data_IF_310666393035
#
_entry.id   IF_310666393035
#
_cell.length_a   1.000
_cell.length_b   1.000
_cell.length_c   1.000
_cell.angle_alpha   90.00
_cell.angle_beta   90.00
_cell.angle_gamma   90.00
#
_symmetry.space_group_name_H-M   'P 1'
#
loop_
_entity.id
_entity.type
_entity.pdbx_description
1 polymer ?
#
# COMPACT_ATOMS: atom_id res chain seq x y z
N UNK A 1 38.66 -36.28 1.12
CA UNK A 1 38.57 -35.64 2.39
C UNK A 1 38.07 -34.65 1.56
N UNK A 2 36.67 -33.80 2.40
CA UNK A 2 35.91 -32.89 1.48
C UNK A 2 36.12 -31.54 2.94
N UNK A 3 36.42 -30.73 2.41
CA UNK A 3 35.79 -29.39 2.72
C UNK A 3 35.89 -28.16 1.74
N UNK A 4 34.93 -27.84 0.84
CA UNK A 4 33.87 -26.71 1.54
C UNK A 4 33.66 -25.47 0.82
N UNK A 5 33.18 -25.59 -0.46
CA UNK A 5 33.01 -24.17 -0.96
C UNK A 5 32.57 -23.08 -0.14
N UNK A 6 32.90 -22.10 0.32
CA UNK A 6 32.26 -20.78 1.37
C UNK A 6 31.29 -19.99 0.60
N UNK A 7 30.01 -20.74 -0.19
CA UNK A 7 29.22 -20.10 -0.34
C UNK A 7 28.28 -19.36 0.49
N UNK A 8 28.06 -18.07 0.45
CA UNK A 8 26.76 -17.45 0.89
C UNK A 8 26.61 -16.02 2.02
N UNK A 9 26.30 -15.40 0.76
CA UNK A 9 25.65 -14.20 1.21
C UNK A 9 25.85 -13.48 2.03
N UNK A 10 26.52 -12.31 2.23
CA UNK A 10 26.70 -11.19 2.94
C UNK A 10 25.66 -10.26 2.34
N UNK A 11 24.67 -10.41 1.17
CA UNK A 11 23.55 -9.61 0.90
C UNK A 11 22.21 -9.96 1.63
N UNK A 12 22.54 -10.46 2.96
CA UNK A 12 21.01 -10.52 3.64
C UNK A 12 20.75 -9.46 5.23
N UNK A 13 21.59 -8.52 4.81
CA UNK A 13 21.87 -7.79 6.10
C UNK A 13 21.14 -6.51 5.03
N UNK A 14 20.23 -5.87 4.39
CA UNK A 14 19.52 -4.75 4.13
C UNK A 14 18.10 -5.59 4.34
N UNK A 15 17.58 -5.61 5.67
CA UNK A 15 16.49 -5.91 6.13
C UNK A 15 15.77 -4.87 5.52
N UNK A 16 15.30 -4.52 3.94
CA UNK A 16 14.79 -3.38 3.53
C UNK A 16 13.56 -3.24 4.59
N UNK A 17 13.02 -1.78 4.48
CA UNK A 17 11.74 -1.15 5.19
C UNK A 17 10.68 -1.55 4.33
N UNK A 18 10.54 -3.16 5.26
CA UNK A 18 9.54 -3.69 3.94
C UNK A 18 7.74 -3.77 4.41
N UNK A 19 6.86 -2.92 3.15
CA UNK A 19 6.03 -3.30 3.14
C UNK A 19 5.08 -4.66 4.00
N UNK A 20 4.82 -5.31 4.14
CA UNK A 20 4.01 -6.49 4.63
C UNK A 20 3.01 -6.43 3.89
N UNK A 21 1.91 -7.47 3.89
CA UNK A 21 0.49 -7.71 3.49
C UNK A 21 0.04 -8.73 4.22
N UNK A 22 -1.32 -8.61 4.85
CA UNK A 22 -2.04 -9.31 5.20
C UNK A 22 -3.72 -9.72 4.61
N UNK A 23 -3.52 -10.81 3.97
CA UNK A 23 -5.29 -11.24 3.59
C UNK A 23 -6.01 -11.35 4.62
N UNK A 24 -7.61 -10.98 4.62
CA UNK A 24 -8.45 -11.33 5.68
C UNK A 24 -9.81 -10.80 4.85
N UNK A 25 -11.13 -11.23 5.02
CA UNK A 25 -12.42 -10.77 4.90
C UNK A 25 -12.72 -9.87 3.87
N UNK A 26 -11.98 -10.03 2.60
CA UNK A 26 -12.27 -9.35 1.28
C UNK A 26 -10.86 -8.53 1.34
N UNK A 27 -10.31 -7.91 2.45
CA UNK A 27 -9.17 -7.35 2.18
C UNK A 27 -7.94 -7.49 2.66
N UNK A 28 -6.90 -6.54 2.05
CA UNK A 28 -5.70 -6.44 2.12
C UNK A 28 -5.31 -5.28 3.37
N UNK A 29 -4.30 -5.83 4.51
CA UNK A 29 -4.01 -4.85 5.36
C UNK A 29 -2.36 -4.66 5.02
N UNK A 30 -1.97 -3.51 4.79
CA UNK A 30 -0.55 -3.21 4.58
C UNK A 30 -0.30 -3.27 5.65
N UNK A 31 0.83 -3.35 6.12
CA UNK A 31 1.92 -2.92 7.29
C UNK A 31 3.41 -2.18 7.12
N UNK A 32 3.98 -1.43 8.07
CA UNK A 32 4.92 -0.56 7.91
C UNK A 32 5.74 -0.33 9.20
N UNK A 33 5.37 -1.85 10.06
CA UNK A 33 5.99 -1.28 11.12
C UNK A 33 7.49 -0.80 11.49
N UNK A 34 8.29 -0.86 10.57
CA UNK A 34 9.76 -0.47 10.95
C UNK A 34 10.04 1.52 10.68
N UNK A 35 8.91 2.32 10.04
CA UNK A 35 9.34 3.42 9.45
C UNK A 35 9.02 3.95 11.22
N UNK A 36 9.49 5.64 10.98
CA UNK A 36 9.36 6.34 12.10
C UNK A 36 7.82 7.02 12.21
N UNK A 37 7.92 7.23 12.92
CA UNK A 37 6.34 8.15 13.11
C UNK A 37 6.28 9.28 11.87
N UNK A 38 7.12 9.93 11.81
CA UNK A 38 7.03 11.07 10.83
C UNK A 38 6.93 10.57 9.62
N UNK A 39 7.30 9.62 9.33
CA UNK A 39 7.49 8.69 7.89
C UNK A 39 6.45 7.50 7.90
N UNK A 40 5.34 7.11 8.59
CA UNK A 40 4.41 6.55 8.86
C UNK A 40 3.16 6.57 7.58
N UNK A 41 2.71 6.06 7.08
CA UNK A 41 1.10 6.41 6.35
C UNK A 41 0.86 7.04 6.83
N UNK A 42 0.33 8.21 6.32
CA UNK A 42 -1.11 9.25 6.71
C UNK A 42 -2.73 8.14 6.51
N UNK A 43 -3.42 8.39 7.35
CA UNK A 43 -4.67 7.86 7.17
C UNK A 43 -6.18 8.31 7.53
N UNK A 44 -6.99 8.97 6.69
CA UNK A 44 -8.43 8.93 7.46
C UNK A 44 -8.99 8.10 6.88
N UNK A 45 -9.60 7.53 7.71
CA UNK A 45 -10.50 6.31 7.97
C UNK A 45 -11.56 6.90 6.68
N UNK A 46 -11.94 5.89 5.96
CA UNK A 46 -12.81 5.95 4.52
C UNK A 46 -12.90 7.17 3.92
N UNK A 47 -11.58 8.20 4.19
CA UNK A 47 -11.04 8.91 3.10
C UNK A 47 -10.33 9.40 2.55
N UNK A 48 -8.70 8.78 3.16
CA UNK A 48 -7.73 8.81 2.54
C UNK A 48 -6.45 8.56 2.92
N UNK A 49 -5.70 8.06 2.00
CA UNK A 49 -4.28 8.05 2.18
C UNK A 49 -3.00 8.48 2.29
N UNK A 50 -2.17 9.26 2.85
CA UNK A 50 -0.73 10.25 2.98
C UNK A 50 0.09 9.26 2.58
N UNK A 51 0.77 8.81 1.32
CA UNK A 51 2.76 8.57 1.66
C UNK A 51 3.36 9.20 1.26
N UNK A 52 4.94 8.95 1.97
CA UNK A 52 6.12 9.40 1.70
C UNK A 52 6.17 9.38 0.03
N UNK A 53 6.51 10.47 -0.27
CA UNK A 53 6.62 10.11 -1.85
C UNK A 53 8.09 9.38 -2.22
N UNK A 54 8.72 9.18 -1.68
CA UNK A 54 10.15 8.00 -1.62
C UNK A 54 9.31 6.89 -1.69
N UNK A 55 8.70 6.20 -0.87
CA UNK A 55 8.24 5.09 -0.90
C UNK A 55 7.34 4.62 -1.99
N UNK A 56 6.84 5.35 -2.67
CA UNK A 56 5.52 5.25 -3.81
C UNK A 56 6.15 3.83 -4.66
N UNK A 57 7.07 3.99 -5.33
CA UNK A 57 7.81 2.80 -6.09
C UNK A 57 7.72 1.44 -5.38
N UNK A 58 8.10 1.70 -3.89
CA UNK A 58 8.05 0.25 -3.02
C UNK A 58 6.46 -0.37 -2.81
N UNK A 59 5.82 1.10 -2.74
CA UNK A 59 4.25 0.51 -2.49
C UNK A 59 3.13 0.19 -3.85
N UNK A 60 4.06 0.83 -4.81
CA UNK A 60 3.25 0.35 -5.94
C UNK A 60 3.78 -1.13 -6.63
N UNK A 61 5.05 -1.76 -6.31
CA UNK A 61 5.34 -2.97 -6.12
C UNK A 61 4.27 -4.16 -5.13
N UNK A 62 4.13 -3.88 -4.10
CA UNK A 62 3.09 -4.30 -3.06
C UNK A 62 1.52 -4.55 -4.05
N UNK A 63 1.14 -2.99 -4.64
CA UNK A 63 -0.21 -3.11 -5.10
C UNK A 63 -0.19 -4.40 -6.15
N UNK A 64 1.18 -4.37 -7.13
CA UNK A 64 1.49 -5.40 -8.05
C UNK A 64 1.29 -6.74 -7.35
N UNK A 65 1.79 -7.01 -6.62
CA UNK A 65 1.90 -8.41 -6.04
C UNK A 65 0.38 -8.44 -5.54
N UNK A 66 -0.27 -7.90 -4.32
CA UNK A 66 -1.69 -7.95 -3.93
C UNK A 66 -2.73 -8.60 -5.85
N UNK A 67 -2.49 -7.68 -6.75
CA UNK A 67 -3.13 -8.19 -7.80
C UNK A 67 -2.66 -9.80 -8.27
N UNK A 68 -2.08 -10.06 -8.14
CA UNK A 68 -1.34 -11.45 -8.37
C UNK A 68 -2.19 -12.53 -7.49
N UNK A 69 -2.55 -12.32 -6.17
CA UNK A 69 -2.83 -13.21 -5.24
C UNK A 69 -4.25 -13.61 -5.59
N UNK A 70 -4.90 -14.63 -5.06
CA UNK A 70 -6.18 -15.18 -5.51
C UNK A 70 -7.32 -14.98 -5.18
N UNK A 71 -6.96 -14.28 -3.19
CA UNK A 71 -8.12 -13.93 -2.74
C UNK A 71 -8.43 -12.47 -3.31
N UNK A 72 -7.23 -11.29 -3.88
CA UNK A 72 -7.83 -10.60 -4.91
C UNK A 72 -8.81 -11.07 -6.23
N UNK A 73 -8.60 -12.18 -6.52
CA UNK A 73 -9.72 -12.12 -7.57
C UNK A 73 -10.94 -13.01 -6.62
N UNK A 74 -10.68 -13.59 -6.10
CA UNK A 74 -11.82 -14.43 -5.49
C UNK A 74 -12.91 -13.15 -5.19
N UNK A 75 -12.23 -12.37 -4.08
CA UNK A 75 -12.86 -11.17 -3.35
C UNK A 75 -13.62 -10.03 -4.72
N UNK A 76 -12.60 -10.10 -6.04
CA UNK A 76 -13.34 -9.35 -7.12
C UNK A 76 -14.86 -10.06 -7.65
N UNK A 77 -14.40 -11.06 -7.69
CA UNK A 77 -15.20 -11.91 -8.60
C UNK A 77 -17.16 -11.82 -7.41
N UNK A 78 -16.68 -12.02 -6.20
CA UNK A 78 -18.29 -12.21 -5.19
C UNK A 78 -18.57 -10.56 -4.85
N UNK A 79 -17.70 -9.51 -5.79
CA UNK A 79 -18.00 -8.31 -5.37
C UNK A 79 -19.58 -7.42 -6.02
N UNK A 80 -20.51 -7.19 -5.71
CA UNK A 80 -21.40 -7.05 -6.41
C UNK A 80 -21.18 -5.76 -6.78
N UNK A 81 -20.41 -4.39 -6.49
CA UNK A 81 -20.06 -3.17 -7.39
C UNK A 81 -19.53 -3.84 -8.47
N UNK A 82 -19.33 -3.56 -9.40
CA UNK A 82 -18.88 -3.74 -11.21
C UNK A 82 -17.71 -2.77 -10.86
N UNK A 83 -17.93 -1.30 -10.60
CA UNK A 83 -17.15 -0.09 -10.42
C UNK A 83 -16.50 -0.05 -9.07
N UNK A 84 -16.26 -0.92 -8.19
CA UNK A 84 -15.17 -1.21 -7.62
C UNK A 84 -13.89 -1.23 -7.81
N UNK A 85 -13.29 -1.71 -8.51
CA UNK A 85 -12.00 -1.23 -8.77
C UNK A 85 -12.01 -0.48 -9.99
N UNK A 86 -12.44 0.87 -10.49
CA UNK A 86 -12.24 1.77 -10.76
C UNK A 86 -11.67 2.66 -10.31
N UNK A 87 -10.44 3.36 -11.16
CA UNK A 87 -9.68 4.43 -10.86
C UNK A 87 -10.33 5.57 -10.31
N UNK A 88 -11.89 6.00 -10.42
CA UNK A 88 -12.44 7.05 -10.16
C UNK A 88 -12.85 6.83 -8.32
N UNK A 89 -13.00 5.61 -8.34
CA UNK A 89 -12.79 5.64 -6.38
C UNK A 89 -11.78 6.31 -5.88
N UNK A 90 -10.45 6.38 -6.07
CA UNK A 90 -9.61 7.32 -5.93
C UNK A 90 -8.90 8.49 -6.58
N UNK A 91 -8.93 9.20 -5.89
CA UNK A 91 -8.41 10.86 -6.63
C UNK A 91 -6.98 10.97 -7.20
N UNK A 92 -6.70 11.65 -8.27
CA UNK A 92 -5.15 11.90 -8.48
C UNK A 92 -4.22 11.94 -6.92
N UNK A 93 -3.17 11.03 -7.15
CA UNK A 93 -1.78 11.90 -6.36
C UNK A 93 -1.87 13.32 -5.77
N UNK A 94 -1.62 13.60 -4.81
CA UNK A 94 -1.83 15.48 -4.58
C UNK A 94 0.13 15.34 -3.96
N UNK A 95 0.96 16.01 -4.59
CA UNK A 95 1.72 16.13 -3.67
C UNK A 95 1.93 17.55 -2.59
N UNK A 96 2.28 16.94 -1.53
CA UNK A 96 2.30 18.08 -0.73
C UNK A 96 3.75 17.91 -0.13
N UNK A 97 4.23 19.72 -0.42
CA UNK A 97 5.74 19.99 0.12
C UNK A 97 6.34 20.40 0.77
N UNK A 98 5.32 20.67 2.16
CA UNK A 98 5.67 20.74 3.77
C UNK A 98 6.08 19.68 3.81
N UNK A 99 5.46 18.27 3.94
CA UNK A 99 5.70 16.76 4.33
C UNK A 99 6.35 16.35 3.78
N UNK A 100 6.16 16.30 2.51
CA UNK A 100 6.43 15.15 1.31
C UNK A 100 5.88 14.23 1.12
N UNK A 101 4.60 14.19 1.31
CA UNK A 101 3.65 13.12 1.50
C UNK A 101 3.15 13.29 0.03
N UNK A 102 2.58 12.63 -0.63
CA UNK A 102 1.61 12.31 -1.57
C UNK A 102 0.16 11.45 -1.13
N UNK A 103 -0.68 12.35 -1.41
CA UNK A 103 -2.48 12.12 -0.88
C UNK A 103 -3.20 11.87 -1.95
N UNK A 104 -3.81 10.47 -1.81
CA UNK A 104 -5.06 9.98 -2.48
C UNK A 104 -6.27 9.89 -1.50
N UNK A 105 -7.26 11.13 -1.96
CA UNK A 105 -8.29 10.51 -1.33
C UNK A 105 -9.53 9.35 -1.92
N UNK A 106 -9.75 8.58 -0.92
CA UNK A 106 -10.27 7.00 -1.30
C UNK A 106 -10.59 6.48 -0.05
N UNK A 107 -11.25 4.82 -0.40
CA UNK A 107 -11.42 4.12 0.92
C UNK A 107 -10.42 2.90 1.09
N UNK A 108 -9.97 4.12 2.44
CA UNK A 108 -8.75 3.01 3.27
C UNK A 108 -9.30 3.16 4.38
N UNK A 109 -8.85 2.30 5.56
CA UNK A 109 -9.59 2.35 7.25
C UNK A 109 -7.72 1.92 7.83
N UNK A 110 -7.28 2.65 8.93
CA UNK A 110 -6.67 1.94 10.13
C UNK A 110 -7.62 1.40 11.79
N UNK A 111 -8.55 1.34 11.41
CA UNK A 111 -9.70 0.68 12.31
C UNK A 111 -9.62 1.68 13.35
N UNK A 112 -9.37 2.83 13.56
CA UNK A 112 -9.72 3.47 14.28
C UNK A 112 -10.54 4.74 13.94
N UNK A 113 -11.46 5.18 14.62
CA UNK A 113 -12.87 6.35 14.39
C UNK A 113 -12.28 7.83 14.75
N UNK A 114 -11.27 7.97 14.48
CA UNK A 114 -10.54 9.59 14.50
C UNK A 114 -10.95 9.95 13.22
N UNK A 115 -11.11 11.62 13.15
CA UNK A 115 -10.87 12.74 12.12
C UNK A 115 -9.62 13.03 11.67
N UNK A 116 -9.51 13.16 10.52
CA UNK A 116 -8.42 13.56 10.01
C UNK A 116 -7.26 12.59 9.42
N UNK A 117 -6.03 13.12 8.66
CA UNK A 117 -5.17 12.06 8.55
C UNK A 117 -4.44 11.68 9.45
N UNK A 118 -4.06 10.36 10.20
CA UNK A 118 -3.39 10.10 11.24
C UNK A 118 -1.87 8.76 10.86
N UNK A 119 -0.84 9.31 11.28
CA UNK A 119 -0.02 8.14 11.51
C UNK A 119 -0.30 6.71 11.73
N UNK A 120 -0.41 5.78 11.12
CA UNK A 120 -1.12 4.49 10.62
C UNK A 120 0.36 3.10 10.32
N UNK A 121 0.21 2.71 11.31
CA UNK A 121 1.67 1.33 11.31
C UNK A 121 1.00 0.06 10.58
N UNK A 122 -0.18 0.57 10.21
CA UNK A 122 -0.84 -0.50 9.23
C UNK A 122 -2.33 0.28 8.98
N UNK A 123 -2.36 -0.04 7.40
CA UNK A 123 -3.97 0.46 7.01
C UNK A 123 -4.64 -0.72 5.62
N UNK A 124 -5.85 -1.05 5.93
CA UNK A 124 -6.27 -1.68 5.62
C UNK A 124 -7.21 -1.46 4.07
N UNK A 125 -7.33 -2.13 3.03
CA UNK A 125 -8.02 -1.53 1.74
C UNK A 125 -8.86 -3.16 1.01
N UNK A 126 -10.01 -2.61 0.85
CA UNK A 126 -10.97 -3.86 0.38
C UNK A 126 -10.23 -3.85 -0.95
N UNK A 127 -10.17 -5.34 -1.13
CA UNK A 127 -9.55 -5.88 -2.47
C UNK A 127 -10.15 -5.41 -3.58
N UNK A 128 -11.46 -5.42 -3.67
CA UNK A 128 -12.18 -4.84 -5.43
C UNK A 128 -11.75 -3.54 -5.28
N UNK A 129 -11.13 -2.63 -4.59
CA UNK A 129 -10.84 -0.71 -4.71
C UNK A 129 -8.93 -0.82 -5.05
N UNK A 130 -8.32 -2.14 -5.21
CA UNK A 130 -7.03 -2.40 -4.74
C UNK A 130 -6.23 -1.86 -6.15
N UNK A 131 -7.28 -2.57 -7.17
CA UNK A 131 -7.00 -1.88 -8.83
C UNK A 131 -7.30 0.03 -8.83
N UNK A 132 -8.06 0.41 -8.30
CA UNK A 132 -8.51 1.63 -8.55
C UNK A 132 -7.08 2.15 -8.01
N UNK A 133 -6.27 2.32 -6.66
CA UNK A 133 -5.51 2.82 -5.99
C UNK A 133 -4.25 3.05 -6.85
N UNK A 134 -3.65 1.31 -6.88
CA UNK A 134 -2.31 1.20 -8.25
C UNK A 134 -2.53 1.89 -9.75
N UNK A 135 -3.81 2.27 -10.18
CA UNK A 135 -3.82 3.09 -11.69
C UNK A 135 -3.02 4.63 -10.82
N UNK A 136 -3.86 5.06 -9.38
CA UNK A 136 -3.45 6.28 -9.31
C UNK A 136 -2.26 6.54 -9.04
N UNK A 137 -1.58 5.04 -8.54
CA UNK A 137 -0.05 5.68 -8.02
C UNK A 137 0.55 4.63 -9.67
N UNK A 138 0.53 4.68 -9.77
CA UNK A 138 0.74 4.19 -11.41
C UNK A 138 0.88 5.38 -12.07
N UNK A 139 -0.06 6.40 -12.10
CA UNK A 139 -0.27 7.71 -12.65
C UNK A 139 0.89 8.73 -12.48
N UNK A 140 0.69 8.54 -11.29
CA UNK A 140 1.39 9.86 -10.26
C UNK A 140 3.23 9.74 -10.24
N UNK A 141 3.70 8.56 -10.36
CA UNK A 141 4.52 7.96 -10.46
C UNK A 141 5.43 8.20 -12.42
N UNK A 142 4.21 8.21 -13.18
CA UNK A 142 4.78 8.22 -14.67
C UNK A 142 4.74 9.84 -14.46
N UNK A 143 4.03 10.89 -14.43
CA UNK A 143 4.06 12.10 -14.29
C UNK A 143 5.35 13.09 -14.09
N UNK A 144 5.81 12.30 -13.05
CA UNK A 144 7.25 12.94 -12.43
C UNK A 144 8.61 12.25 -13.10
#
# INVERSE_FOLDING_TARGET
MTLEITGGTLFSALATKSWTRHYAGGAVTFGCRERTYERAPRVWGGRGLGLPEDELPAFAAQLKRVMKHEAYWLARAECPDRRAGDAARWSPGRYDDEDGFVYFAGPCTHGDPWPGYRPARSFTVALPQVRGLRIRVAAYLAAG
#
